data_IF_476487092965
#
_entry.id   IF_476487092965
#
_cell.length_a   1.000
_cell.length_b   1.000
_cell.length_c   1.000
_cell.angle_alpha   90.00
_cell.angle_beta   90.00
_cell.angle_gamma   90.00
#
_symmetry.space_group_name_H-M   'P 1'
#
loop_
_entity.id
_entity.type
_entity.pdbx_description
1 polymer ?
#
# COMPACT_ATOMS: atom_id res chain seq x y z
N UNK A 1 -16.60 20.25 -34.08
CA UNK A 1 -16.41 18.64 -34.02
C UNK A 1 -16.15 18.14 -32.68
N UNK A 2 -16.65 17.82 -31.88
CA UNK A 2 -16.92 17.10 -30.53
C UNK A 2 -15.91 17.09 -29.34
N UNK A 3 -15.70 17.87 -28.73
CA UNK A 3 -14.89 18.23 -27.31
C UNK A 3 -15.44 17.81 -26.44
N UNK A 4 -16.06 16.48 -26.27
CA UNK A 4 -16.69 15.89 -25.37
C UNK A 4 -16.56 14.18 -25.28
N UNK A 5 -15.17 13.70 -24.67
CA UNK A 5 -15.07 12.57 -25.15
C UNK A 5 -14.33 11.82 -23.49
N UNK A 6 -13.96 13.37 -22.92
CA UNK A 6 -12.53 13.05 -21.27
C UNK A 6 -13.21 12.55 -19.83
N UNK A 7 -14.50 12.09 -19.86
CA UNK A 7 -15.25 11.53 -19.22
C UNK A 7 -15.71 10.65 -19.00
N UNK A 8 -15.16 9.12 -19.27
CA UNK A 8 -14.97 7.81 -19.62
C UNK A 8 -15.04 7.51 -17.92
N UNK A 9 -16.71 7.52 -17.14
CA UNK A 9 -15.98 6.68 -15.48
C UNK A 9 -15.09 5.91 -15.56
N UNK A 10 -14.11 5.56 -14.99
CA UNK A 10 -13.63 4.59 -14.49
C UNK A 10 -14.29 3.46 -14.13
N UNK A 11 -14.27 2.10 -14.86
CA UNK A 11 -15.18 1.28 -14.46
C UNK A 11 -14.42 0.64 -13.06
N UNK A 12 -16.13 0.71 -12.31
CA UNK A 12 -15.83 0.35 -11.08
C UNK A 12 -15.80 -1.03 -10.85
N UNK A 13 -15.28 -1.97 -9.74
CA UNK A 13 -15.14 -3.42 -9.45
C UNK A 13 -15.52 -3.48 -8.13
N UNK A 14 -16.66 -4.07 -7.73
CA UNK A 14 -17.13 -4.59 -6.29
C UNK A 14 -16.33 -5.69 -6.08
N UNK A 15 -15.42 -6.04 -5.45
CA UNK A 15 -14.74 -7.06 -4.52
C UNK A 15 -15.43 -7.29 -2.67
N UNK A 16 -15.23 -8.56 -2.43
CA UNK A 16 -15.71 -8.90 -1.34
C UNK A 16 -14.61 -8.66 -0.05
N UNK A 17 -13.75 -8.30 -0.76
CA UNK A 17 -12.61 -8.57 0.02
C UNK A 17 -12.13 -6.83 0.50
N UNK A 18 -11.88 -6.04 -0.98
CA UNK A 18 -11.09 -4.91 -0.49
C UNK A 18 -12.60 -4.08 -1.38
N UNK A 19 -13.48 -4.55 -1.55
CA UNK A 19 -14.74 -3.52 -1.24
C UNK A 19 -14.58 -2.41 -2.36
N UNK A 20 -15.65 -1.41 -2.82
CA UNK A 20 -15.41 -0.48 -4.12
C UNK A 20 -14.04 0.06 -4.17
N UNK A 21 -13.88 -0.85 -5.97
CA UNK A 21 -12.52 -0.55 -6.53
C UNK A 21 -12.33 0.05 -7.82
N UNK A 22 -11.65 1.01 -8.19
CA UNK A 22 -12.29 1.57 -9.33
C UNK A 22 -10.39 0.64 -10.44
N UNK A 23 -10.58 0.95 -11.86
CA UNK A 23 -9.69 0.09 -12.32
C UNK A 23 -9.02 1.09 -13.52
N UNK A 24 -7.93 1.39 -12.86
CA UNK A 24 -6.96 2.38 -13.94
C UNK A 24 -6.57 1.82 -14.94
N UNK A 25 -6.57 2.11 -16.03
CA UNK A 25 -6.17 1.75 -17.27
C UNK A 25 -5.08 2.51 -18.00
N UNK A 26 -4.13 1.81 -18.16
CA UNK A 26 -2.99 3.06 -19.19
C UNK A 26 -3.08 2.77 -20.76
N UNK A 27 -1.92 2.74 -21.24
CA UNK A 27 -1.44 3.11 -22.45
C UNK A 27 -1.02 1.38 -22.97
N UNK A 28 -0.29 1.47 -21.37
CA UNK A 28 0.42 0.25 -21.16
C UNK A 28 -0.24 -0.41 -20.02
N UNK A 29 -0.86 -1.77 -20.84
CA UNK A 29 -1.61 -2.27 -19.94
C UNK A 29 -0.62 -3.26 -18.85
N UNK A 30 0.70 -2.96 -18.75
CA UNK A 30 1.38 -3.35 -18.04
C UNK A 30 1.27 -2.86 -16.33
N UNK A 31 0.97 -1.23 -16.68
CA UNK A 31 0.74 -0.50 -15.78
C UNK A 31 -0.77 -0.65 -14.90
N UNK A 32 -2.04 -1.25 -15.25
CA UNK A 32 -2.78 -1.07 -14.87
C UNK A 32 -3.25 -1.65 -13.65
N UNK A 33 -3.85 -0.89 -13.03
CA UNK A 33 -3.70 -1.28 -11.60
C UNK A 33 -5.71 -1.30 -10.83
N UNK A 34 -5.63 -1.77 -9.75
CA UNK A 34 -7.22 -1.27 -9.09
C UNK A 34 -6.78 -0.38 -7.80
N UNK A 35 -7.36 0.66 -7.26
CA UNK A 35 -7.22 1.33 -6.66
C UNK A 35 -8.64 1.29 -5.74
N UNK A 36 -8.68 2.18 -4.39
CA UNK A 36 -9.56 2.26 -3.76
C UNK A 36 -9.44 2.97 -1.76
N UNK A 37 -10.50 2.70 -1.50
CA UNK A 37 -10.23 3.31 -0.26
C UNK A 37 -10.62 1.66 0.97
N UNK A 38 -9.55 1.85 1.68
CA UNK A 38 -10.62 0.20 2.64
C UNK A 38 -10.24 0.72 4.35
N UNK A 39 -11.28 0.24 4.76
CA UNK A 39 -10.74 0.17 6.51
C UNK A 39 -9.83 -0.98 6.81
N UNK A 40 -8.61 -0.48 7.29
CA UNK A 40 -7.21 -1.54 7.57
C UNK A 40 -6.84 -0.56 9.38
N UNK A 41 -6.84 -1.49 9.90
CA UNK A 41 -6.65 -1.41 11.20
C UNK A 41 -6.98 -0.50 12.32
N UNK A 42 -8.71 -0.17 11.71
CA UNK A 42 -9.64 0.88 12.16
C UNK A 42 -9.26 2.16 11.34
N UNK A 43 -8.61 2.61 10.21
CA UNK A 43 -7.93 3.67 9.26
C UNK A 43 -8.49 3.39 7.86
N UNK A 44 -9.13 4.31 7.45
CA UNK A 44 -9.36 4.83 6.15
C UNK A 44 -8.03 4.73 5.41
N UNK A 45 -8.05 3.81 4.63
CA UNK A 45 -6.15 3.83 4.05
C UNK A 45 -6.56 3.88 2.62
N UNK A 46 -5.57 3.86 1.53
CA UNK A 46 -5.74 3.92 -0.11
C UNK A 46 -4.86 2.20 -0.48
N UNK A 47 -5.69 1.58 -1.08
CA UNK A 47 -5.63 0.37 -1.69
C UNK A 47 -5.32 0.32 -2.91
N UNK A 48 -3.99 -0.13 -3.26
CA UNK A 48 -3.33 0.12 -4.96
C UNK A 48 -3.26 -1.74 -4.91
N UNK A 49 -3.38 -2.36 -6.20
CA UNK A 49 -3.79 -3.89 -6.52
C UNK A 49 -3.46 -3.97 -7.64
N UNK A 50 -2.13 -4.74 -7.84
CA UNK A 50 -1.83 -5.20 -9.57
C UNK A 50 -2.58 -6.74 -9.84
N UNK A 51 -3.59 -6.32 -10.48
CA UNK A 51 -4.11 -7.62 -10.96
C UNK A 51 -4.89 -7.34 -12.25
N UNK A 52 -5.34 -8.41 -13.16
CA UNK A 52 -5.85 -8.69 -14.41
C UNK A 52 -7.21 -7.80 -14.83
N UNK A 53 -7.46 -7.89 -15.36
CA UNK A 53 -9.02 -7.27 -16.20
C UNK A 53 -10.26 -7.97 -15.38
N UNK A 54 -10.56 -8.85 -14.32
CA UNK A 54 -11.15 -9.70 -13.72
C UNK A 54 -11.22 -9.40 -12.16
N UNK A 55 -9.99 -8.55 -11.69
CA UNK A 55 -10.22 -7.93 -10.30
C UNK A 55 -8.80 -8.56 -9.88
N UNK A 56 -8.60 -8.33 -8.00
CA UNK A 56 -7.82 -9.01 -7.86
C UNK A 56 -8.02 -10.34 -7.41
N UNK A 57 -6.57 -10.94 -7.51
CA UNK A 57 -6.85 -12.65 -7.29
C UNK A 57 -6.98 -13.47 -5.91
N UNK A 58 -7.37 -14.85 -5.95
CA UNK A 58 -7.39 -14.93 -4.40
C UNK A 58 -6.56 -15.42 -3.50
N UNK A 59 -4.98 -15.08 -4.18
CA UNK A 59 -3.78 -15.23 -3.56
C UNK A 59 -3.45 -13.63 -2.87
N UNK A 60 -4.26 -12.78 -3.75
CA UNK A 60 -4.03 -11.23 -2.92
C UNK A 60 -5.04 -10.71 -2.22
N UNK A 61 -6.20 -11.54 -2.11
CA UNK A 61 -6.65 -11.60 -1.45
C UNK A 61 -6.87 -12.04 0.43
N UNK A 62 -6.20 -13.68 0.17
CA UNK A 62 -5.53 -14.33 1.26
C UNK A 62 -4.38 -13.42 1.68
N UNK A 63 -3.67 -12.90 0.78
CA UNK A 63 -2.19 -12.45 1.35
C UNK A 63 -2.83 -11.06 2.17
N UNK A 64 -3.99 -10.47 1.83
CA UNK A 64 -4.35 -8.91 2.82
C UNK A 64 -5.18 -9.61 4.10
N UNK A 65 -5.84 -10.55 4.36
CA UNK A 65 -6.11 -11.22 4.74
C UNK A 65 -5.50 -11.70 6.31
N UNK A 66 -4.59 -11.87 5.60
CA UNK A 66 -3.07 -12.74 6.41
C UNK A 66 -2.30 -10.91 7.04
N UNK A 67 -2.69 -10.18 6.22
CA UNK A 67 -1.66 -8.78 6.75
C UNK A 67 -1.99 -7.98 7.61
N UNK A 68 -3.65 -8.49 7.28
CA UNK A 68 -4.06 -7.97 8.56
C UNK A 68 -4.70 -8.20 10.05
N UNK A 69 -4.53 -9.81 9.73
CA UNK A 69 -4.33 -10.63 11.13
C UNK A 69 -3.37 -10.28 11.98
N UNK A 70 -2.10 -10.19 10.74
CA UNK A 70 -0.70 -10.55 11.26
C UNK A 70 -0.15 -8.57 11.74
N UNK A 71 -0.55 -7.75 10.93
CA UNK A 71 -0.02 -6.57 10.80
C UNK A 71 0.36 -6.08 12.61
N UNK A 72 0.12 -5.90 13.22
CA UNK A 72 0.55 -5.70 14.89
C UNK A 72 1.78 -6.13 15.15
N UNK A 73 2.03 -7.60 14.66
CA UNK A 73 3.38 -8.21 14.69
C UNK A 73 4.26 -7.64 13.62
N UNK A 74 3.60 -7.90 12.46
CA UNK A 74 4.72 -7.27 10.90
C UNK A 74 5.07 -5.75 11.83
N UNK A 75 4.54 -4.99 12.07
CA UNK A 75 4.77 -3.13 12.45
C UNK A 75 5.83 -3.46 13.83
N UNK A 76 5.60 -4.05 14.79
CA UNK A 76 6.56 -4.42 16.18
C UNK A 76 7.83 -5.23 15.93
N UNK A 77 7.63 -6.30 15.01
CA UNK A 77 9.24 -6.93 15.13
C UNK A 77 10.00 -6.94 13.21
N UNK A 78 9.00 -5.97 12.56
CA UNK A 78 9.80 -6.06 11.28
C UNK A 78 9.69 -4.54 10.69
N UNK A 79 8.99 -3.95 10.84
CA UNK A 79 8.45 -2.10 10.23
C UNK A 79 9.33 -1.23 10.91
N UNK A 80 9.38 -1.44 12.41
CA UNK A 80 10.22 -0.74 13.16
C UNK A 80 11.37 -1.18 13.62
N UNK A 81 11.76 -2.08 13.70
CA UNK A 81 13.35 -2.35 13.69
C UNK A 81 14.02 -2.13 12.32
N UNK A 82 13.09 -2.33 11.19
CA UNK A 82 14.00 -1.85 9.90
C UNK A 82 13.71 -0.27 9.61
N UNK A 83 12.97 0.01 10.43
CA UNK A 83 13.26 2.07 10.63
C UNK A 83 13.70 2.36 11.07
N UNK A 84 14.27 1.69 12.61
CA UNK A 84 15.44 2.05 12.99
C UNK A 84 16.62 2.24 12.72
N UNK A 85 17.19 0.90 11.91
CA UNK A 85 18.18 1.43 11.14
C UNK A 85 18.31 2.01 9.94
N UNK A 86 17.36 2.02 8.94
CA UNK A 86 17.25 3.26 8.07
C UNK A 86 17.25 4.37 8.13
N UNK A 87 16.81 4.83 9.43
CA UNK A 87 16.84 6.51 9.95
C UNK A 87 17.31 6.25 11.50
N UNK A 88 18.62 5.95 11.54
CA UNK A 88 19.39 5.81 12.66
C UNK A 88 19.66 7.18 13.20
N UNK A 89 20.84 7.78 11.85
CA UNK A 89 21.46 8.46 11.88
C UNK A 89 20.15 9.94 12.29
N UNK A 90 18.85 10.16 11.97
CA UNK A 90 18.01 10.95 11.78
C UNK A 90 16.89 10.62 12.93
N UNK A 91 16.84 9.62 14.04
CA UNK A 91 15.70 9.16 14.56
C UNK A 91 14.91 10.27 15.54
N UNK A 92 16.14 11.18 16.13
CA UNK A 92 15.00 12.12 16.65
C UNK A 92 14.00 13.15 15.84
N UNK A 93 14.94 13.32 14.89
CA UNK A 93 13.84 14.29 13.77
C UNK A 93 12.83 13.44 12.43
N UNK A 94 13.26 11.79 12.70
CA UNK A 94 12.35 11.70 12.27
C UNK A 94 10.56 10.88 13.24
N UNK A 95 10.92 11.10 14.18
CA UNK A 95 9.65 11.07 14.94
C UNK A 95 9.54 9.34 15.36
N UNK A 96 10.15 8.72 15.05
CA UNK A 96 10.17 7.39 15.31
C UNK A 96 9.86 6.69 16.59
N UNK A 97 10.28 7.42 17.73
CA UNK A 97 10.26 7.42 19.08
C UNK A 97 9.03 7.23 19.41
N UNK A 98 7.93 7.84 18.76
CA UNK A 98 6.73 8.02 18.88
C UNK A 98 5.52 7.62 17.73
N UNK A 99 6.28 6.46 17.24
CA UNK A 99 5.74 6.19 15.72
C UNK A 99 3.97 6.24 15.71
N UNK A 100 2.71 5.62 16.70
CA UNK A 100 2.25 5.27 16.72
C UNK A 100 1.04 7.10 17.02
N UNK A 101 1.96 7.98 17.02
CA UNK A 101 1.25 9.57 17.20
C UNK A 101 1.85 10.05 15.88
N UNK A 102 3.01 10.04 15.56
CA UNK A 102 3.81 10.75 14.45
C UNK A 102 3.93 9.97 12.75
N UNK A 103 3.08 9.30 12.94
CA UNK A 103 3.57 8.03 11.48
C UNK A 103 1.91 7.68 11.32
N UNK A 104 1.31 8.20 10.33
CA UNK A 104 -0.49 7.60 10.15
C UNK A 104 -0.12 6.59 9.09
N UNK A 105 -1.00 6.13 8.91
CA UNK A 105 -1.62 4.75 8.05
C UNK A 105 -1.74 5.52 6.82
N UNK A 106 -1.48 5.29 5.81
CA UNK A 106 -1.67 6.13 4.48
C UNK A 106 -2.14 5.44 3.71
N UNK A 107 -1.39 4.22 3.16
CA UNK A 107 -1.83 3.49 2.13
C UNK A 107 -0.79 1.79 2.21
N UNK A 108 -1.47 0.88 1.28
CA UNK A 108 -0.66 -0.07 1.11
C UNK A 108 -1.14 -0.73 -0.63
N UNK A 109 0.12 -0.90 -0.84
CA UNK A 109 -0.15 -1.93 -2.43
C UNK A 109 0.37 -2.89 -2.37
N UNK A 110 -0.39 -3.47 -3.46
CA UNK A 110 -0.13 -5.05 -3.55
C UNK A 110 0.27 -5.99 -4.92
N UNK A 111 1.04 -6.29 -4.93
CA UNK A 111 1.79 -6.42 -6.44
C UNK A 111 1.38 -7.69 -6.67
N UNK A 112 1.64 -7.44 -7.91
CA UNK A 112 0.64 -9.29 -9.01
C UNK A 112 1.56 -10.85 -8.14
N UNK A 113 0.65 -11.24 -7.28
CA UNK A 113 0.95 -12.75 -6.62
C UNK A 113 1.43 -13.87 -7.61
N UNK A 114 2.76 -14.02 -8.09
CA UNK A 114 2.84 -15.26 -9.24
C UNK A 114 3.87 -16.25 -8.21
N UNK A 115 3.68 -17.64 -8.41
CA UNK A 115 4.80 -18.17 -7.90
C UNK A 115 5.51 -18.41 -6.28
N UNK A 116 4.67 -17.44 -5.70
CA UNK A 116 4.72 -17.68 -4.52
C UNK A 116 5.57 -16.35 -4.06
N UNK A 117 5.86 -15.19 -5.10
CA UNK A 117 6.45 -14.22 -4.66
C UNK A 117 5.43 -13.03 -4.61
N UNK A 118 5.55 -12.19 -3.66
CA UNK A 118 4.67 -11.19 -2.70
C UNK A 118 5.49 -9.79 -3.14
N UNK A 119 5.16 -9.03 -3.60
CA UNK A 119 5.61 -7.66 -3.62
C UNK A 119 4.67 -7.01 -3.49
N UNK A 120 4.77 -6.14 -2.33
CA UNK A 120 3.60 -5.00 -1.59
C UNK A 120 4.53 -3.88 -0.56
N UNK A 121 3.92 -2.77 -0.62
CA UNK A 121 4.62 -1.87 0.37
C UNK A 121 3.36 -1.53 1.27
N UNK A 122 3.89 -0.76 2.13
CA UNK A 122 2.91 0.07 3.04
C UNK A 122 3.48 1.42 2.89
N UNK A 123 2.82 3.12 3.00
CA UNK A 123 3.21 3.85 2.81
C UNK A 123 2.33 4.92 4.10
N UNK A 124 3.60 5.20 5.26
CA UNK A 124 2.81 6.16 6.56
C UNK A 124 2.97 7.92 6.01
N UNK A 125 2.23 8.19 6.09
CA UNK A 125 2.39 10.03 6.40
C UNK A 125 3.01 10.09 7.41
N UNK A 126 4.03 10.84 7.65
CA UNK A 126 4.99 11.04 8.63
C UNK A 126 5.04 12.49 8.82
N UNK A 127 4.56 12.84 10.25
CA UNK A 127 4.40 14.44 10.89
C UNK A 127 5.58 15.68 10.26
N UNK A 128 6.25 14.45 11.55
CA UNK A 128 7.68 15.29 11.97
C UNK A 128 8.76 15.71 10.49
N UNK A 129 8.50 14.18 9.15
CA UNK A 129 9.08 14.61 7.97
C UNK A 129 8.55 15.51 7.60
N UNK A 130 7.35 15.32 7.56
CA UNK A 130 6.58 16.14 6.54
C UNK A 130 5.99 15.73 4.88
N UNK A 131 6.50 14.04 5.09
CA UNK A 131 6.98 13.58 3.83
C UNK A 131 6.32 12.13 4.03
N UNK A 132 5.69 10.92 2.95
CA UNK A 132 5.28 10.31 2.59
C UNK A 132 6.64 9.01 3.01
N UNK A 133 7.00 7.92 4.16
CA UNK A 133 7.35 6.84 4.14
C UNK A 133 7.01 5.99 3.66
N UNK A 134 7.35 5.36 2.56
CA UNK A 134 7.12 3.96 1.95
C UNK A 134 8.17 3.13 2.12
N UNK A 135 7.48 1.76 2.67
CA UNK A 135 8.59 0.13 2.83
C UNK A 135 8.30 -0.57 1.85
N UNK A 136 8.78 -1.03 0.89
CA UNK A 136 8.66 -1.99 -0.11
C UNK A 136 9.33 -3.18 0.69
N UNK A 137 8.42 -4.60 0.04
CA UNK A 137 8.45 -5.84 0.75
C UNK A 137 8.89 -6.90 -0.52
N UNK A 138 9.28 -7.97 0.26
CA UNK A 138 9.27 -9.43 -1.06
C UNK A 138 9.08 -10.11 0.10
N UNK A 139 8.15 -10.69 -0.41
CA UNK A 139 7.43 -11.68 1.35
C UNK A 139 7.12 -10.98 2.27
N UNK A 140 7.84 -10.99 3.70
CA UNK A 140 7.35 -10.36 4.74
C UNK A 140 8.84 -9.96 5.44
N UNK A 141 9.67 -9.87 4.28
CA UNK A 141 11.40 -8.67 4.47
C UNK A 141 11.10 -7.53 3.37
N UNK A 142 11.31 -6.86 4.42
CA UNK A 142 11.44 -5.07 3.86
C UNK A 142 13.07 -5.16 2.93
N UNK A 143 12.57 -4.81 1.90
CA UNK A 143 13.84 -4.54 0.87
C UNK A 143 14.55 -2.85 0.62
N UNK A 144 13.46 -1.90 0.69
CA UNK A 144 13.77 -0.61 0.48
C UNK A 144 12.89 0.32 1.26
N UNK A 145 13.61 1.73 1.29
CA UNK A 145 12.70 2.45 1.91
C UNK A 145 12.73 3.79 1.14
N UNK A 146 11.55 4.49 0.53
CA UNK A 146 11.42 5.70 0.18
C UNK A 146 11.06 6.82 0.83
N UNK A 147 11.38 8.00 1.00
CA UNK A 147 10.53 9.43 1.58
C UNK A 147 10.39 10.47 0.53
N UNK A 148 9.06 10.68 0.11
CA UNK A 148 8.14 11.05 -0.67
C UNK A 148 7.77 12.57 -0.16
N UNK A 149 7.64 13.60 -0.96
CA UNK A 149 6.83 14.87 -0.36
C UNK A 149 6.94 16.10 -1.58
#
# INVERSE_FOLDING_TARGET
MGLFDFFKKQPKFQDEVFGLLTYNVFKDNTKNFYSGDILFQGFLIGITIDAKDKGPSQLQKDFFKKLTSDYKNIKDEIILPFLQIELEDTIEESGLANFDTEFELDGISIGYISNQKTEWSVTYDSKPMRHFVTIDFDGMTPKDMMIDG
#
